data_IF_173769755938
#
_entry.id   IF_173769755938
#
_cell.length_a   1.000
_cell.length_b   1.000
_cell.length_c   1.000
_cell.angle_alpha   90.00
_cell.angle_beta   90.00
_cell.angle_gamma   90.00
#
_symmetry.space_group_name_H-M   'P 1'
#
loop_
_entity.id
_entity.type
_entity.pdbx_description
1 polymer ?
#
# COMPACT_ATOMS: atom_id res chain seq x y z
N UNK A 1 7.84 -34.60 -34.50
CA UNK A 1 8.65 -33.62 -33.65
C UNK A 1 7.65 -33.22 -32.69
N UNK A 2 7.52 -33.79 -30.94
CA UNK A 2 6.74 -33.17 -30.20
C UNK A 2 6.27 -31.83 -29.66
N UNK A 3 5.24 -31.06 -30.00
CA UNK A 3 5.07 -29.95 -29.27
C UNK A 3 5.09 -29.35 -28.23
N UNK A 4 5.94 -28.47 -28.28
CA UNK A 4 6.72 -27.94 -26.80
C UNK A 4 5.39 -28.08 -25.82
N UNK A 5 5.36 -28.22 -24.64
CA UNK A 5 4.25 -28.55 -23.68
C UNK A 5 3.50 -27.07 -22.96
N UNK A 6 4.20 -26.25 -23.45
CA UNK A 6 4.25 -24.80 -23.62
C UNK A 6 3.08 -24.40 -24.63
N UNK A 7 3.24 -24.66 -25.63
CA UNK A 7 2.75 -24.49 -27.06
C UNK A 7 0.98 -25.46 -27.00
N UNK A 8 0.79 -26.26 -26.26
CA UNK A 8 -0.06 -27.36 -26.13
C UNK A 8 -0.84 -26.09 -25.14
N UNK A 9 -0.57 -26.37 -23.86
CA UNK A 9 -1.29 -25.67 -22.41
C UNK A 9 -1.83 -23.67 -23.37
N UNK A 10 -1.15 -23.24 -24.02
CA UNK A 10 -1.37 -21.86 -24.78
C UNK A 10 -3.04 -22.28 -25.50
N UNK A 11 -3.08 -23.09 -26.38
CA UNK A 11 -3.62 -23.72 -27.22
C UNK A 11 -5.11 -24.21 -26.59
N UNK A 12 -5.10 -24.49 -25.64
CA UNK A 12 -6.20 -24.68 -24.81
C UNK A 12 -6.67 -23.86 -23.94
N UNK A 13 -6.07 -22.87 -23.22
CA UNK A 13 -6.64 -21.79 -22.68
C UNK A 13 -6.98 -21.43 -23.68
N UNK A 14 -6.74 -20.92 -25.01
CA UNK A 14 -7.30 -19.94 -25.69
C UNK A 14 -8.47 -20.93 -26.14
N UNK A 15 -9.00 -21.82 -26.42
CA UNK A 15 -9.70 -22.80 -26.68
C UNK A 15 -11.07 -22.69 -26.06
N UNK A 16 -10.55 -22.42 -24.58
CA UNK A 16 -11.80 -22.38 -23.26
C UNK A 16 -12.58 -20.80 -23.32
N UNK A 17 -11.71 -19.86 -24.04
CA UNK A 17 -12.08 -18.33 -23.84
C UNK A 17 -11.55 -17.67 -22.81
N UNK A 18 -10.18 -18.04 -22.09
CA UNK A 18 -9.27 -17.40 -21.42
C UNK A 18 -8.75 -15.97 -21.71
N UNK A 19 -8.34 -15.15 -21.10
CA UNK A 19 -7.31 -14.40 -21.16
C UNK A 19 -6.28 -14.36 -20.67
N UNK A 20 -4.97 -13.91 -21.42
CA UNK A 20 -3.68 -14.13 -21.06
C UNK A 20 -3.03 -12.70 -20.54
N UNK A 21 -2.71 -12.80 -19.09
CA UNK A 21 -2.06 -11.77 -18.63
C UNK A 21 -0.37 -12.31 -17.62
N UNK A 22 0.20 -11.64 -17.70
CA UNK A 22 1.94 -11.52 -17.59
C UNK A 22 1.88 -10.59 -16.42
N UNK A 23 2.34 -10.97 -15.40
CA UNK A 23 2.82 -10.26 -13.85
C UNK A 23 4.21 -10.65 -14.58
N UNK A 24 5.48 -9.49 -14.31
CA UNK A 24 6.43 -9.83 -14.07
C UNK A 24 7.04 -9.04 -12.47
N UNK A 25 7.74 -9.66 -11.84
CA UNK A 25 8.42 -9.33 -10.54
C UNK A 25 9.49 -9.61 -10.71
N UNK A 26 10.59 -8.23 -10.38
CA UNK A 26 11.86 -8.19 -10.00
C UNK A 26 11.91 -7.64 -8.96
N UNK A 27 13.37 -8.20 -8.26
CA UNK A 27 13.83 -7.68 -6.98
C UNK A 27 15.39 -8.14 -7.16
N UNK A 28 16.28 -7.22 -6.19
CA UNK A 28 17.57 -7.67 -6.19
C UNK A 28 18.24 -9.16 -5.91
N UNK A 29 19.00 -9.62 -5.83
CA UNK A 29 19.47 -11.26 -5.76
C UNK A 29 19.65 -10.88 -3.83
N UNK A 30 20.35 -9.82 -3.67
CA UNK A 30 20.22 -9.83 -1.69
C UNK A 30 18.76 -9.71 -1.06
N UNK A 31 17.43 -9.10 -1.69
CA UNK A 31 16.34 -9.18 -1.22
C UNK A 31 15.73 -10.41 -1.58
N UNK A 32 16.22 -10.83 -2.84
CA UNK A 32 15.58 -12.54 -2.60
C UNK A 32 16.12 -13.81 -1.97
N UNK A 33 17.07 -13.34 -1.90
CA UNK A 33 17.85 -14.33 -0.77
C UNK A 33 17.32 -13.88 0.86
N UNK A 34 17.19 -13.15 1.37
CA UNK A 34 17.05 -12.87 2.25
C UNK A 34 15.24 -13.26 2.64
N UNK A 35 14.47 -12.97 1.48
CA UNK A 35 12.96 -13.71 1.36
C UNK A 35 12.97 -15.32 1.50
N UNK A 36 14.11 -15.83 0.40
CA UNK A 36 14.01 -17.14 0.07
C UNK A 36 14.28 -17.86 0.79
N UNK A 37 15.89 -17.67 1.45
CA UNK A 37 16.25 -18.55 2.26
C UNK A 37 15.82 -19.17 3.85
N UNK A 38 14.88 -18.13 4.37
CA UNK A 38 14.12 -18.95 5.43
C UNK A 38 12.95 -19.72 5.48
N UNK A 39 12.25 -19.05 3.83
CA UNK A 39 11.11 -20.54 2.89
C UNK A 39 11.31 -21.54 2.53
N UNK A 40 12.73 -22.03 2.25
CA UNK A 40 13.38 -23.14 1.73
C UNK A 40 13.72 -23.28 2.74
N UNK A 41 14.08 -23.28 3.72
CA UNK A 41 14.58 -24.11 5.31
C UNK A 41 13.30 -24.43 5.76
N UNK A 42 12.00 -24.02 5.69
CA UNK A 42 10.69 -24.27 6.35
C UNK A 42 10.26 -25.72 5.73
N UNK A 43 10.38 -25.13 4.35
CA UNK A 43 9.74 -26.09 3.42
C UNK A 43 10.96 -27.60 2.83
N UNK A 44 11.84 -27.55 4.00
CA UNK A 44 12.64 -28.16 3.09
C UNK A 44 13.52 -28.59 2.40
N UNK A 45 13.50 -27.19 1.28
CA UNK A 45 14.07 -27.36 -0.04
C UNK A 45 15.48 -26.15 0.13
N UNK A 46 16.26 -26.68 -0.68
CA UNK A 46 17.30 -25.60 -0.96
C UNK A 46 17.35 -24.53 -1.60
N UNK A 47 17.58 -23.59 -1.22
CA UNK A 47 17.79 -22.14 -2.17
C UNK A 47 19.08 -22.63 -2.98
N UNK A 48 19.09 -21.59 -4.15
CA UNK A 48 20.32 -21.62 -4.68
C UNK A 48 20.27 -20.44 -6.11
N UNK A 49 20.84 -19.30 -5.91
CA UNK A 49 21.19 -18.16 -6.29
C UNK A 49 21.60 -18.58 -7.83
N UNK A 50 22.03 -19.73 -8.29
CA UNK A 50 22.60 -19.93 -9.78
C UNK A 50 21.64 -19.81 -10.95
N UNK A 51 20.71 -19.78 -10.80
CA UNK A 51 19.87 -19.82 -12.02
C UNK A 51 19.48 -18.14 -11.88
N UNK A 52 19.36 -17.59 -10.89
CA UNK A 52 19.08 -16.44 -10.77
C UNK A 52 19.24 -15.23 -11.83
N UNK A 53 20.54 -14.95 -12.36
CA UNK A 53 20.57 -13.96 -14.08
C UNK A 53 19.32 -14.68 -14.86
N UNK A 54 19.55 -15.51 -15.62
CA UNK A 54 19.14 -16.62 -16.52
C UNK A 54 17.74 -16.59 -16.15
N UNK A 55 16.93 -16.56 -15.00
CA UNK A 55 15.95 -16.22 -14.66
C UNK A 55 15.33 -14.37 -14.79
N UNK A 56 16.17 -13.81 -14.86
CA UNK A 56 16.39 -12.19 -14.32
C UNK A 56 16.06 -11.98 -16.51
N UNK A 57 16.73 -12.76 -17.07
CA UNK A 57 17.16 -12.54 -18.23
C UNK A 57 15.74 -12.98 -19.11
N UNK A 58 15.06 -14.02 -19.11
CA UNK A 58 13.92 -15.12 -19.44
C UNK A 58 12.68 -14.12 -18.77
N UNK A 59 12.59 -13.45 -17.86
CA UNK A 59 11.51 -12.60 -17.57
C UNK A 59 11.31 -11.31 -18.17
N UNK A 60 12.56 -10.54 -18.53
CA UNK A 60 12.60 -9.58 -19.59
C UNK A 60 12.55 -9.84 -21.12
N UNK A 61 13.26 -11.24 -21.51
CA UNK A 61 13.11 -11.50 -22.92
C UNK A 61 10.67 -12.16 -23.08
N UNK A 62 10.67 -12.29 -21.88
CA UNK A 62 9.43 -12.34 -21.99
C UNK A 62 8.27 -11.59 -21.58
N UNK A 63 8.76 -10.23 -21.27
CA UNK A 63 8.13 -8.97 -21.10
C UNK A 63 8.07 -8.44 -21.80
N UNK A 64 9.29 -8.21 -22.88
CA UNK A 64 9.56 -7.88 -24.41
C UNK A 64 8.73 -8.40 -25.00
N UNK A 65 9.03 -9.89 -25.47
CA UNK A 65 7.78 -10.43 -26.17
C UNK A 65 5.96 -10.40 -26.55
N UNK A 66 5.76 -9.90 -25.13
CA UNK A 66 4.56 -10.00 -24.55
C UNK A 66 3.69 -8.63 -25.05
N UNK A 67 5.13 -7.26 -24.51
CA UNK A 67 4.47 -6.20 -25.09
C UNK A 67 4.77 -5.77 -26.63
N UNK A 68 5.47 -7.12 -27.30
CA UNK A 68 5.19 -7.03 -28.92
C UNK A 68 4.06 -7.48 -29.17
N UNK A 69 4.13 -8.54 -28.67
CA UNK A 69 2.34 -9.52 -28.71
C UNK A 69 0.92 -8.90 -28.35
N UNK A 70 1.00 -7.50 -27.60
CA UNK A 70 -0.07 -6.99 -27.45
C UNK A 70 0.10 -5.86 -28.38
N UNK A 71 0.66 -5.63 -29.25
CA UNK A 71 0.53 -4.75 -30.85
C UNK A 71 0.42 -5.10 -31.63
N UNK A 72 0.54 -6.75 -32.05
CA UNK A 72 0.53 -7.45 -33.65
C UNK A 72 -0.58 -8.47 -33.07
N UNK A 73 -1.03 -9.01 -31.96
CA UNK A 73 -2.00 -9.40 -31.50
C UNK A 73 -2.85 -9.64 -30.58
N UNK A 74 -3.58 -8.34 -30.30
CA UNK A 74 -4.08 -7.51 -29.52
C UNK A 74 -4.78 -8.82 -28.82
N UNK A 75 -5.79 -9.66 -29.22
CA UNK A 75 -6.97 -10.78 -28.82
C UNK A 75 -6.33 -11.85 -27.94
N UNK A 76 -4.78 -12.10 -28.02
CA UNK A 76 -4.27 -13.27 -27.41
C UNK A 76 -3.27 -12.52 -26.10
N UNK A 77 -2.73 -11.29 -26.11
CA UNK A 77 -2.07 -10.72 -25.24
C UNK A 77 -3.02 -9.78 -24.90
N UNK A 78 -3.30 -9.64 -23.21
CA UNK A 78 -4.35 -8.93 -22.86
C UNK A 78 -3.92 -7.52 -21.90
N UNK A 79 -3.07 -8.11 -21.37
CA UNK A 79 -2.22 -7.23 -20.22
C UNK A 79 -1.09 -7.78 -19.82
N UNK A 80 0.31 -7.17 -19.73
CA UNK A 80 1.29 -6.60 -19.23
C UNK A 80 1.52 -5.56 -18.20
N UNK A 81 2.06 -6.11 -16.77
CA UNK A 81 2.46 -5.51 -15.43
C UNK A 81 3.85 -5.79 -14.80
N UNK A 82 4.81 -5.10 -14.35
CA UNK A 82 5.83 -5.07 -14.52
C UNK A 82 5.78 -4.47 -12.56
N UNK A 83 6.61 -5.04 -12.44
CA UNK A 83 6.92 -4.70 -10.71
C UNK A 83 8.42 -4.92 -10.41
N UNK A 84 8.74 -3.59 -9.72
CA UNK A 84 9.96 -3.63 -8.62
C UNK A 84 9.36 -4.16 -7.33
N UNK A 85 9.92 -5.63 -6.88
CA UNK A 85 9.25 -5.81 -5.89
C UNK A 85 10.44 -6.03 -5.00
N UNK A 86 11.36 -4.77 -4.60
CA UNK A 86 12.46 -4.88 -3.61
C UNK A 86 12.08 -4.47 -2.45
N UNK A 87 10.83 -3.71 -2.01
CA UNK A 87 10.37 -3.20 -1.10
C UNK A 87 8.98 -3.64 -1.13
N UNK A 88 8.20 -3.88 0.04
CA UNK A 88 6.45 -3.77 -0.08
C UNK A 88 6.18 -2.39 0.62
N UNK A 89 4.49 -1.87 -0.06
CA UNK A 89 4.11 -3.13 -1.23
C UNK A 89 4.87 -2.87 -2.62
N UNK A 90 5.00 -3.82 -3.43
CA UNK A 90 5.68 -3.69 -4.85
C UNK A 90 5.45 -2.58 -5.44
N UNK A 91 6.01 -1.82 -5.85
CA UNK A 91 5.40 -0.43 -7.25
C UNK A 91 5.91 -0.92 -8.38
N UNK A 92 4.50 -0.52 -9.29
CA UNK A 92 4.78 -0.94 -10.74
C UNK A 92 5.42 -0.02 -11.56
N UNK A 93 6.30 -0.44 -12.29
CA UNK A 93 7.20 0.38 -13.20
C UNK A 93 7.01 0.46 -14.79
N UNK A 94 7.42 1.08 -15.36
CA UNK A 94 7.68 1.22 -16.62
C UNK A 94 8.35 -0.03 -17.39
N UNK A 95 7.92 -0.98 -18.45
CA UNK A 95 8.82 -1.47 -19.03
C UNK A 95 10.31 -1.38 -19.62
N UNK A 96 10.44 -0.42 -19.42
CA UNK A 96 12.40 0.51 -19.55
C UNK A 96 12.51 0.71 -18.42
N UNK A 97 12.17 0.60 -17.72
CA UNK A 97 12.20 0.89 -16.12
C UNK A 97 12.45 -0.24 -15.59
N UNK A 98 11.93 -1.73 -15.98
CA UNK A 98 12.10 -2.88 -15.59
C UNK A 98 13.17 -3.66 -16.36
N UNK A 99 13.41 -3.12 -17.47
CA UNK A 99 14.77 -3.83 -18.48
C UNK A 99 16.22 -3.09 -17.73
N UNK A 100 15.67 -1.62 -16.88
CA UNK A 100 17.58 -1.23 -16.74
C UNK A 100 17.72 -1.61 -15.39
N UNK A 101 16.49 -2.00 -14.45
CA UNK A 101 16.65 -2.63 -13.47
C UNK A 101 17.39 -3.99 -13.16
N UNK A 102 16.65 -4.91 -14.13
CA UNK A 102 16.98 -6.16 -14.32
C UNK A 102 18.51 -6.49 -14.88
N UNK A 103 18.79 -4.86 -15.33
CA UNK A 103 20.21 -5.26 -16.14
C UNK A 103 21.15 -4.54 -14.97
N UNK A 104 21.19 -3.81 -14.08
CA UNK A 104 21.92 -3.69 -12.87
C UNK A 104 23.08 -4.46 -12.36
N UNK A 105 24.41 -4.19 -12.27
CA UNK A 105 25.21 -4.62 -11.15
C UNK A 105 24.35 -5.16 -10.26
N UNK A 106 25.36 -6.33 -9.27
CA UNK A 106 24.92 -6.77 -7.96
C UNK A 106 24.99 -5.62 -6.70
N UNK A 107 26.18 -4.67 -7.45
CA UNK A 107 26.63 -3.58 -6.29
C UNK A 107 25.48 -2.17 -6.54
N UNK A 108 24.89 -1.91 -7.87
CA UNK A 108 23.80 -0.87 -8.10
C UNK A 108 22.51 -1.11 -7.67
N UNK A 109 22.13 -2.68 -7.67
CA UNK A 109 20.91 -3.53 -7.51
C UNK A 109 20.54 -2.93 -6.11
N UNK A 110 21.69 -3.76 -4.68
CA UNK A 110 21.62 -3.53 -3.32
C UNK A 110 21.73 -2.19 -3.12
N UNK A 111 22.12 -1.03 -3.60
CA UNK A 111 22.40 0.40 -3.99
C UNK A 111 21.42 1.15 -3.63
N UNK A 112 20.08 0.14 -4.91
CA UNK A 112 18.54 0.65 -5.36
C UNK A 112 18.12 -0.21 -3.95
N UNK A 113 18.46 -1.10 -4.17
CA UNK A 113 17.41 -1.95 -2.51
C UNK A 113 17.38 -0.86 -1.17
N UNK A 114 18.70 -0.46 -1.26
CA UNK A 114 19.00 0.30 0.44
C UNK A 114 18.10 1.94 -0.18
N UNK A 115 18.32 2.43 -1.48
CA UNK A 115 17.62 3.78 -1.69
C UNK A 115 15.90 3.32 -0.97
N UNK A 116 15.21 2.31 -1.45
CA UNK A 116 14.50 2.20 -2.04
C UNK A 116 13.64 1.62 -0.08
N UNK A 117 14.57 1.20 0.68
CA UNK A 117 13.87 0.88 1.84
C UNK A 117 14.20 2.42 2.97
N UNK A 118 14.87 3.40 2.38
CA UNK A 118 15.10 4.74 2.83
C UNK A 118 13.96 6.00 2.83
N UNK A 119 13.16 5.37 1.15
CA UNK A 119 12.39 6.33 0.82
C UNK A 119 11.23 5.88 1.46
N UNK A 120 11.11 4.32 1.91
CA UNK A 120 9.61 3.67 2.63
C UNK A 120 10.09 3.88 4.12
N UNK A 121 11.39 4.09 4.41
CA UNK A 121 10.85 4.53 5.80
C UNK A 121 10.72 6.04 5.95
N UNK A 122 11.19 7.23 5.47
CA UNK A 122 10.99 8.49 5.25
C UNK A 122 9.47 8.87 4.64
N UNK A 123 8.83 8.02 4.31
CA UNK A 123 6.89 8.04 3.94
C UNK A 123 6.20 7.34 5.08
N UNK A 124 6.67 6.18 5.76
CA UNK A 124 6.10 5.92 6.95
C UNK A 124 6.18 6.99 7.79
N UNK A 125 7.52 7.85 7.81
CA UNK A 125 7.51 8.21 9.24
C UNK A 125 6.74 10.37 8.93
N UNK A 126 6.50 10.15 7.57
CA UNK A 126 5.88 11.22 7.30
C UNK A 126 4.36 10.85 7.75
N UNK A 127 3.70 9.98 7.07
CA UNK A 127 2.32 9.54 6.96
C UNK A 127 2.45 9.71 8.68
N UNK A 128 2.94 9.24 9.34
CA UNK A 128 2.64 8.73 11.41
C UNK A 128 2.70 10.39 12.04
N UNK A 129 3.65 11.01 11.23
CA UNK A 129 3.53 12.94 11.24
C UNK A 129 2.16 13.38 11.34
N UNK A 130 1.74 13.17 9.97
CA UNK A 130 0.11 13.25 9.34
C UNK A 130 -0.60 13.10 9.86
N UNK A 131 -0.74 11.65 10.59
CA UNK A 131 -1.50 10.90 11.32
C UNK A 131 -1.55 11.81 12.68
N UNK A 132 -0.62 11.96 13.23
CA UNK A 132 -0.62 12.75 14.82
C UNK A 132 -1.13 13.82 15.01
N UNK A 133 -0.69 14.67 13.73
CA UNK A 133 -1.45 16.20 13.51
C UNK A 133 -2.99 16.19 13.33
N UNK A 134 -3.52 15.14 12.22
CA UNK A 134 -5.00 15.15 12.65
C UNK A 134 -5.76 14.43 13.80
N UNK A 135 -5.25 13.92 14.32
CA UNK A 135 -5.71 13.26 15.45
C UNK A 135 -5.41 14.53 16.53
N UNK A 136 -4.83 15.17 16.56
CA UNK A 136 -4.24 16.30 17.33
C UNK A 136 -4.68 17.48 17.40
N UNK A 137 -5.71 17.73 15.81
CA UNK A 137 -6.51 18.80 15.44
C UNK A 137 -7.54 18.07 15.71
N UNK A 138 -8.39 17.13 15.65
CA UNK A 138 -9.67 16.48 15.64
C UNK A 138 -10.17 16.50 17.31
N UNK A 139 -8.92 16.28 18.11
CA UNK A 139 -9.01 16.70 19.35
C UNK A 139 -9.38 18.18 20.02
N UNK A 140 -8.52 19.11 19.07
CA UNK A 140 -8.66 20.20 19.77
C UNK A 140 -10.12 21.27 19.53
N UNK A 141 -10.63 20.72 18.22
CA UNK A 141 -11.81 21.18 17.82
C UNK A 141 -13.07 20.30 18.38
N UNK A 142 -13.09 19.12 19.22
CA UNK A 142 -13.87 18.48 19.77
C UNK A 142 -13.68 19.17 20.98
N UNK A 143 -12.36 19.73 21.96
CA UNK A 143 -12.27 20.53 22.99
C UNK A 143 -12.88 21.91 22.65
N UNK A 144 -12.72 22.61 22.21
CA UNK A 144 -13.57 23.86 21.42
C UNK A 144 -14.93 23.62 21.58
N UNK A 145 -15.79 22.73 20.67
CA UNK A 145 -17.13 22.53 21.08
C UNK A 145 -17.47 22.22 22.14
N UNK A 146 -16.95 21.52 23.35
CA UNK A 146 -17.40 20.95 24.55
C UNK A 146 -17.19 22.51 25.14
N UNK A 147 -16.29 23.75 25.47
CA UNK A 147 -16.73 24.92 25.59
C UNK A 147 -17.54 25.66 25.17
N UNK A 148 -17.87 25.59 24.01
CA UNK A 148 -18.80 26.61 23.60
C UNK A 148 -20.21 26.11 24.14
N UNK A 149 -20.67 25.14 24.20
CA UNK A 149 -21.61 24.50 25.21
C UNK A 149 -21.97 24.78 26.31
N UNK A 150 -21.01 24.92 27.24
CA UNK A 150 -20.91 25.27 28.73
C UNK A 150 -21.24 26.87 28.71
N UNK A 151 -20.61 27.74 27.50
CA UNK A 151 -21.14 29.48 27.89
C UNK A 151 -22.43 30.05 27.56
N UNK A 152 -23.47 28.61 26.27
CA UNK A 152 -24.77 28.60 25.99
C UNK A 152 -25.51 28.89 27.03
N UNK A 153 -25.15 27.80 28.25
CA UNK A 153 -26.15 27.29 29.29
C UNK A 153 -25.80 28.10 30.36
N UNK A 154 -24.92 28.83 30.77
CA UNK A 154 -24.58 29.71 32.05
C UNK A 154 -25.41 31.24 31.25
N UNK A 155 -25.43 31.73 30.24
CA UNK A 155 -26.15 32.66 29.91
C UNK A 155 -27.82 32.36 30.02
N UNK A 156 -27.93 31.21 29.17
CA UNK A 156 -29.62 31.12 29.62
C UNK A 156 -30.06 30.88 31.19
N UNK A 157 -29.20 30.54 32.16
CA UNK A 157 -30.34 30.45 33.75
C UNK A 157 -29.43 31.54 34.20
N UNK A 158 -29.14 32.80 33.48
CA UNK A 158 -28.72 33.93 34.26
C UNK A 158 -30.52 34.98 33.92
N UNK A 159 -30.81 34.40 32.31
CA UNK A 159 -32.29 34.97 31.96
C UNK A 159 -33.47 34.03 32.39
N UNK A 160 -33.01 33.14 32.94
CA UNK A 160 -34.77 32.44 33.36
C UNK A 160 -34.68 32.91 35.55
N UNK A 161 -33.91 33.33 36.01
CA UNK A 161 -33.87 33.96 37.46
C UNK A 161 -34.56 35.06 38.07
N UNK A 162 -35.02 35.85 36.62
CA UNK A 162 -35.93 37.23 36.98
C UNK A 162 -37.01 37.19 36.78
N UNK A 163 -38.16 35.87 36.91
CA UNK A 163 -39.08 35.81 36.55
C UNK A 163 -39.62 34.98 37.43
N UNK A 164 -39.26 35.37 38.97
CA UNK A 164 -40.06 34.72 39.85
C UNK A 164 -39.76 35.08 41.38
N UNK A 165 -40.21 36.89 41.73
CA UNK A 165 -40.02 37.55 42.99
C UNK A 165 -41.51 37.81 43.39
N UNK A 166 -42.77 37.40 42.39
CA UNK A 166 -44.06 37.69 43.42
C UNK A 166 -44.96 36.86 43.67
N UNK A 167 -44.75 35.79 44.22
CA UNK A 167 -45.01 35.10 45.43
C UNK A 167 -44.53 34.41 46.76
N UNK A 168 -45.30 34.55 47.63
CA UNK A 168 -44.81 34.45 49.14
C UNK A 168 -44.54 35.76 49.62
N UNK A 169 -45.46 36.27 50.64
CA UNK A 169 -46.00 35.71 51.24
C UNK A 169 -46.13 35.46 52.85
N UNK A 170 -46.53 36.56 53.84
CA UNK A 170 -46.36 36.16 55.15
C UNK A 170 -45.97 34.52 55.73
N UNK A 171 -45.51 35.24 57.15
CA UNK A 171 -46.06 34.95 58.06
C UNK A 171 -44.82 34.96 59.48
N UNK A 172 -45.95 35.41 60.83
CA UNK A 172 -45.20 35.09 62.34
C UNK A 172 -44.22 36.24 62.40
N UNK A 173 -44.80 36.92 63.43
CA UNK A 173 -44.63 36.94 65.04
C UNK A 173 -45.48 37.45 65.84
N UNK A 174 -46.29 37.23 66.63
CA UNK A 174 -46.51 37.19 68.31
C UNK A 174 -46.56 36.25 69.18
N UNK A 175 -46.12 36.32 70.29
CA UNK A 175 -45.82 35.43 71.41
C UNK A 175 -46.14 36.52 72.40
N UNK A 176 -46.74 36.02 73.32
CA UNK A 176 -46.84 36.31 74.51
C UNK A 176 -45.60 36.98 75.94
#
# INVERSE_FOLDING_TARGET
PRARPHLRLRAQVKAAGYELHVICLWAPLSVTKIRGEPRSMREGKLWSPDEYMVSTQGTVEMAVKWAEGMRSEAQSFRSLTVWDNTVFPAQEVSLDRFIELSSLSHEKADAHAAACARARRDLHTTLARVTFAIVKLRSMVRASHRFGRHRSTERSTMESTSIDRSMFGRSTMGRS
#
